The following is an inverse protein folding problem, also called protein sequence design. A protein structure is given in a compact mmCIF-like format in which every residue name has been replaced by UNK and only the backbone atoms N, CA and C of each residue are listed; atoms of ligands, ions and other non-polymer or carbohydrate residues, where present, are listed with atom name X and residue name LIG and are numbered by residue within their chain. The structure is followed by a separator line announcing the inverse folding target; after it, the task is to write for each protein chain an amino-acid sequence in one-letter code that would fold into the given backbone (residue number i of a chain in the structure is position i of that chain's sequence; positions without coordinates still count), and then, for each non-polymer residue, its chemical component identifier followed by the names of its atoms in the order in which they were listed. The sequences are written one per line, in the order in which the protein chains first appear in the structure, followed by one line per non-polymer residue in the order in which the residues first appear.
data_IF_293535479392
#
_entry.id   IF_293535479392
#
_cell.length_a   1.000
_cell.length_b   1.000
_cell.length_c   1.000
_cell.angle_alpha   90.00
_cell.angle_beta   90.00
_cell.angle_gamma   90.00
#
_symmetry.space_group_name_H-M   'P 1'
#
loop_
_entity.id
_entity.type
_entity.pdbx_description
1 polymer ?
#
# COMPACT_ATOMS: atom_id res chain seq x y z
N UNK A 1 -27.38 -38.10 2.79
CA UNK A 1 -26.67 -38.41 1.62
C UNK A 1 -25.33 -39.85 1.97
N UNK A 2 -24.48 -39.35 3.30
CA UNK A 2 -24.05 -40.86 3.62
C UNK A 2 -24.56 -41.42 3.42
N UNK A 3 -25.71 -41.65 4.31
CA UNK A 3 -26.64 -43.58 4.80
C UNK A 3 -26.77 -43.99 3.38
N UNK A 4 -26.85 -43.13 1.63
CA UNK A 4 -27.27 -43.86 1.15
C UNK A 4 -25.65 -44.76 0.45
N UNK A 5 -25.20 -44.24 1.04
CA UNK A 5 -23.48 -45.04 0.27
C UNK A 5 -22.85 -45.78 1.29
N UNK A 6 -23.23 -46.51 2.32
CA UNK A 6 -22.95 -47.13 3.34
C UNK A 6 -23.66 -48.83 2.94
N UNK A 7 -24.44 -48.95 1.97
CA UNK A 7 -25.26 -50.26 1.51
C UNK A 7 -24.80 -50.51 -0.18
N UNK A 8 -24.37 -49.06 -0.60
CA UNK A 8 -23.63 -49.63 -2.12
C UNK A 8 -22.17 -50.20 -2.05
N UNK A 9 -22.52 -51.72 -2.67
CA UNK A 9 -21.29 -52.06 -3.50
C UNK A 9 -20.92 -51.33 -4.30
N UNK A 10 -19.89 -50.22 -3.95
CA UNK A 10 -19.58 -49.73 -4.95
C UNK A 10 -18.14 -50.21 -6.02
N UNK A 11 -18.08 -49.64 -7.32
CA UNK A 11 -16.65 -50.28 -7.43
C UNK A 11 -15.33 -49.39 -7.18
N UNK A 12 -14.10 -50.75 -7.23
CA UNK A 12 -13.33 -50.03 -5.62
C UNK A 12 -12.61 -48.93 -7.07
N UNK A 13 -12.85 -48.15 -8.43
CA UNK A 13 -12.76 -47.33 -8.56
C UNK A 13 -13.34 -45.91 -8.33
N UNK A 14 -14.35 -46.10 -7.88
CA UNK A 14 -15.72 -44.91 -7.51
C UNK A 14 -15.07 -45.02 -6.22
N UNK A 15 -14.53 -45.79 -5.63
CA UNK A 15 -14.40 -45.79 -3.93
C UNK A 15 -12.86 -44.99 -3.78
N UNK A 16 -12.11 -44.79 -5.11
CA UNK A 16 -10.94 -44.45 -5.07
C UNK A 16 -11.30 -42.63 -5.47
N UNK A 17 -12.13 -42.73 -6.48
CA UNK A 17 -12.56 -41.24 -6.60
C UNK A 17 -13.01 -40.44 -5.56
N UNK A 18 -13.68 -41.06 -4.71
CA UNK A 18 -14.70 -40.72 -3.33
C UNK A 18 -13.54 -39.91 -2.61
N UNK A 19 -12.56 -40.99 -2.49
CA UNK A 19 -11.45 -40.83 -0.99
C UNK A 19 -10.32 -39.73 -2.19
N UNK A 20 -10.08 -39.05 -3.25
CA UNK A 20 -9.58 -38.63 -3.73
C UNK A 20 -10.38 -36.99 -3.46
N UNK A 21 -12.03 -36.62 -3.75
CA UNK A 21 -12.10 -35.88 -3.55
C UNK A 21 -12.77 -35.45 -2.07
N UNK A 22 -12.37 -36.46 -1.11
CA UNK A 22 -12.65 -36.23 -0.10
C UNK A 22 -11.69 -35.34 0.99
N UNK A 23 -10.23 -35.98 0.46
CA UNK A 23 -9.19 -35.97 0.90
C UNK A 23 -8.51 -34.44 0.22
N UNK A 24 -9.03 -33.90 -0.93
CA UNK A 24 -9.14 -32.69 -1.31
C UNK A 24 -9.99 -31.63 -0.82
N UNK A 25 -11.49 -32.14 -0.51
CA UNK A 25 -11.71 -31.00 0.64
C UNK A 25 -11.31 -30.65 1.75
N UNK A 26 -11.04 -31.99 2.51
CA UNK A 26 -10.35 -31.63 4.15
C UNK A 26 -9.37 -30.97 3.47
N UNK A 27 -8.28 -31.15 3.14
CA UNK A 27 -6.85 -30.13 2.72
C UNK A 27 -7.26 -28.17 2.27
N UNK A 28 -8.77 -28.42 1.56
CA UNK A 28 -8.82 -27.03 1.23
C UNK A 28 -9.61 -26.62 2.32
N UNK A 29 -10.28 -27.44 3.27
CA UNK A 29 -11.05 -26.79 5.12
C UNK A 29 -10.34 -26.16 5.46
N UNK A 30 -8.99 -27.18 6.10
CA UNK A 30 -8.09 -26.85 6.63
C UNK A 30 -7.10 -25.86 6.55
N UNK A 31 -7.07 -25.37 4.59
CA UNK A 31 -6.34 -24.17 4.21
C UNK A 31 -7.48 -23.36 4.84
N UNK A 32 -8.76 -23.11 4.47
CA UNK A 32 -8.93 -22.00 5.04
C UNK A 32 -9.08 -21.57 6.28
N UNK A 33 -9.17 -22.86 7.32
CA UNK A 33 -9.39 -23.03 9.01
C UNK A 33 -7.61 -21.35 9.29
N UNK A 34 -6.99 -21.91 8.80
CA UNK A 34 -5.49 -21.99 8.85
C UNK A 34 -5.87 -20.18 8.06
N UNK A 35 -6.06 -19.77 7.26
CA UNK A 35 -6.07 -18.62 6.87
C UNK A 35 -6.45 -17.52 7.86
N UNK A 36 -5.58 -16.79 8.94
CA UNK A 36 -5.66 -16.04 9.76
C UNK A 36 -5.66 -14.94 9.08
N UNK A 37 -6.53 -13.52 8.98
CA UNK A 37 -6.21 -11.96 8.17
C UNK A 37 -6.40 -11.06 9.61
N UNK A 38 -6.46 -11.52 11.01
CA UNK A 38 -6.51 -10.13 11.47
C UNK A 38 -5.48 -9.79 11.62
N UNK A 39 -4.33 -10.42 12.18
CA UNK A 39 -2.61 -9.92 12.17
C UNK A 39 -2.61 -8.88 11.08
N UNK A 40 -3.03 -9.08 9.91
CA UNK A 40 -2.34 -8.13 8.64
C UNK A 40 -3.61 -7.08 8.50
N UNK A 41 -4.87 -7.24 9.14
CA UNK A 41 -5.84 -6.34 9.52
C UNK A 41 -5.20 -5.26 10.62
N UNK A 42 -4.81 -5.93 11.44
CA UNK A 42 -4.41 -4.97 12.59
C UNK A 42 -3.04 -3.67 12.27
N UNK A 43 -2.11 -4.65 11.61
CA UNK A 43 -1.23 -3.81 10.81
C UNK A 43 -1.62 -3.14 9.98
N UNK A 44 -2.57 -3.10 8.79
CA UNK A 44 -3.63 -1.81 8.49
C UNK A 44 -3.85 -0.62 9.31
N UNK A 45 -4.28 -0.97 10.00
CA UNK A 45 -5.07 0.09 11.09
C UNK A 45 -4.32 0.82 11.70
N UNK A 46 -3.00 0.16 12.43
CA UNK A 46 -1.89 0.25 13.09
C UNK A 46 -0.94 1.37 12.37
N UNK A 47 -1.09 1.01 11.10
CA UNK A 47 0.72 1.63 10.08
C UNK A 47 -0.24 3.09 9.76
N UNK A 48 -1.60 3.08 9.45
CA UNK A 48 -2.12 3.88 8.94
C UNK A 48 -1.56 5.07 9.80
N UNK A 49 -2.40 4.71 11.08
CA UNK A 49 -2.71 5.97 12.06
C UNK A 49 -1.20 6.11 12.61
N UNK A 50 -0.20 5.18 12.24
CA UNK A 50 1.21 5.76 12.92
C UNK A 50 1.66 6.76 11.67
N UNK A 51 0.79 6.55 10.43
CA UNK A 51 1.47 7.28 9.51
C UNK A 51 0.69 8.93 9.66
N UNK A 52 -0.43 8.65 10.24
CA UNK A 52 -1.19 10.13 10.49
C UNK A 52 -0.83 10.72 11.21
N UNK A 53 -0.61 9.77 12.50
CA UNK A 53 -0.68 10.91 13.77
C UNK A 53 1.26 10.62 14.50
N UNK A 54 1.93 9.33 13.84
CA UNK A 54 3.01 9.08 14.67
C UNK A 54 2.89 8.39 16.03
N UNK A 55 3.61 8.28 16.65
CA UNK A 55 3.17 7.40 17.67
C UNK A 55 2.42 7.87 19.00
N UNK A 56 1.80 8.92 18.56
CA UNK A 56 0.75 9.24 19.15
C UNK A 56 -0.60 8.76 19.79
N UNK A 57 -0.82 8.27 21.04
CA UNK A 57 -2.35 7.86 21.38
C UNK A 57 -3.03 8.31 20.79
N UNK A 58 -3.69 9.44 20.42
CA UNK A 58 -5.00 9.60 19.66
C UNK A 58 -4.86 10.60 18.65
N UNK A 59 -5.72 10.78 17.43
CA UNK A 59 -5.36 12.05 16.77
C UNK A 59 -6.22 13.59 17.77
N UNK A 60 -6.56 13.30 18.71
CA UNK A 60 -6.81 14.61 19.72
C UNK A 60 -5.45 15.16 20.08
N UNK A 61 -4.22 14.67 20.33
CA UNK A 61 -3.34 15.03 21.17
C UNK A 61 -2.99 16.59 19.68
N UNK A 62 -2.37 17.54 20.80
CA UNK A 62 -2.14 18.39 20.10
C UNK A 62 -0.84 18.76 19.75
N UNK A 63 -1.19 19.32 18.42
CA UNK A 63 0.99 19.10 17.82
C UNK A 63 1.26 20.70 18.63
N UNK A 64 1.80 20.79 19.03
CA UNK A 64 2.97 22.27 19.19
C UNK A 64 4.47 21.95 19.26
N UNK A 65 5.20 22.65 18.85
CA UNK A 65 6.78 23.33 18.96
C UNK A 65 7.01 22.61 20.59
N UNK A 66 7.84 21.67 20.56
CA UNK A 66 8.39 21.11 22.23
C UNK A 66 9.31 22.60 22.50
N UNK A 67 9.33 22.41 24.04
CA UNK A 67 9.30 24.00 25.23
C UNK A 67 10.50 24.17 24.68
N UNK A 68 10.83 25.71 24.66
CA UNK A 68 12.52 25.74 23.64
C UNK A 68 12.96 26.13 22.97
N UNK A 69 12.15 25.49 21.74
CA UNK A 69 12.54 24.84 20.20
C UNK A 69 11.86 25.93 19.55
N UNK A 70 12.24 25.95 18.47
CA UNK A 70 11.40 26.91 17.25
C UNK A 70 10.99 25.92 16.17
N UNK A 71 9.93 26.39 15.67
CA UNK A 71 9.15 25.83 14.29
C UNK A 71 10.44 25.79 13.53
N UNK A 72 11.44 26.23 12.81
CA UNK A 72 12.57 25.77 12.12
C UNK A 72 13.49 25.03 12.76
N UNK A 73 13.44 24.84 13.78
CA UNK A 73 14.42 23.84 14.27
C UNK A 73 13.45 22.24 14.19
N UNK A 74 11.86 22.58 14.29
CA UNK A 74 11.05 20.99 14.66
C UNK A 74 10.87 20.51 13.07
N UNK A 75 10.61 21.78 12.17
CA UNK A 75 9.85 21.37 10.71
C UNK A 75 11.20 21.38 9.77
N UNK A 76 11.98 22.05 9.66
CA UNK A 76 13.82 21.92 9.11
C UNK A 76 14.55 20.94 9.85
N UNK A 77 15.37 20.59 8.92
CA UNK A 77 16.89 20.06 9.25
C UNK A 77 17.99 20.57 8.94
N UNK A 78 18.24 22.22 8.37
CA UNK A 78 19.32 23.16 8.01
C UNK A 78 20.31 22.51 8.00
N UNK A 79 21.28 21.75 7.11
CA UNK A 79 21.85 20.83 7.37
C UNK A 79 22.47 19.53 7.52
N UNK A 80 21.31 19.23 8.00
CA UNK A 80 20.92 17.59 8.39
C UNK A 80 21.40 17.27 9.44
N UNK A 81 21.37 18.13 10.37
CA UNK A 81 21.98 17.91 11.85
C UNK A 81 21.00 18.49 12.97
N UNK A 82 20.20 18.97 13.22
CA UNK A 82 19.22 19.36 13.94
C UNK A 82 18.37 18.20 15.06
N UNK A 83 19.32 17.98 15.89
CA UNK A 83 18.56 16.53 16.81
C UNK A 83 16.96 16.66 17.34
N UNK A 84 16.53 17.90 16.91
CA UNK A 84 15.16 18.40 17.22
C UNK A 84 14.03 18.06 16.08
N UNK A 85 14.67 17.86 14.64
CA UNK A 85 13.81 18.25 13.54
C UNK A 85 12.69 16.55 13.72
N UNK A 86 11.50 16.73 13.18
CA UNK A 86 10.33 15.91 13.52
C UNK A 86 9.79 16.28 12.32
N UNK A 87 9.95 16.44 11.28
CA UNK A 87 10.11 16.58 9.72
C UNK A 87 10.03 15.60 9.25
N UNK A 88 9.30 14.78 8.72
CA UNK A 88 8.85 13.46 8.33
C UNK A 88 8.03 12.30 9.79
N UNK A 89 8.15 12.61 10.82
CA UNK A 89 6.96 11.81 11.98
C UNK A 89 6.08 11.02 11.64
N UNK A 90 5.38 12.11 11.15
CA UNK A 90 4.26 11.76 10.77
C UNK A 90 3.27 12.90 9.59
N UNK A 91 2.55 12.57 8.90
CA UNK A 91 1.48 13.89 8.46
C UNK A 91 1.15 14.81 9.00
N UNK A 92 0.80 14.12 10.02
CA UNK A 92 -0.41 15.79 11.02
C UNK A 92 1.27 16.75 11.51
N UNK A 93 2.00 16.26 11.65
CA UNK A 93 3.18 17.05 12.20
C UNK A 93 3.75 17.95 10.78
N UNK A 94 4.22 16.99 9.25
CA UNK A 94 4.36 17.97 8.06
C UNK A 94 3.40 18.79 7.96
N UNK A 95 1.81 18.35 7.69
CA UNK A 95 1.03 19.96 7.35
C UNK A 95 0.58 21.01 8.50
N UNK A 96 1.27 20.51 9.88
CA UNK A 96 1.20 21.84 10.73
C UNK A 96 2.67 22.34 10.63
N UNK A 97 3.41 21.87 10.25
CA UNK A 97 4.33 22.52 9.67
C UNK A 97 4.66 23.26 8.43
N UNK A 98 3.90 22.87 7.35
CA UNK A 98 3.56 24.15 6.04
C UNK A 98 2.75 24.83 6.44
N UNK A 99 1.13 24.61 7.02
CA UNK A 99 0.36 25.00 7.07
C UNK A 99 0.05 25.56 7.90
N UNK A 100 0.51 25.11 9.32
CA UNK A 100 0.27 26.27 10.53
C UNK A 100 0.11 27.34 10.20
N UNK A 101 -0.43 28.19 11.35
CA UNK A 101 -0.40 29.87 11.33
C UNK A 101 1.01 30.27 12.03
N UNK A 102 1.40 31.04 11.43
CA UNK A 102 2.73 31.94 11.65
C UNK A 102 2.59 32.99 13.04
N UNK A 103 3.39 33.22 13.74
CA UNK A 103 3.17 34.67 14.48
C UNK A 103 3.45 35.53 13.95
N UNK A 104 2.11 36.70 13.97
CA UNK A 104 2.08 37.82 12.98
C UNK A 104 1.11 37.87 11.69
N UNK A 105 0.56 36.36 11.60
CA UNK A 105 -0.32 36.40 10.29
C UNK A 105 -1.56 36.67 10.84
N UNK A 106 -2.39 37.41 9.95
CA UNK A 106 -3.79 38.27 10.17
C UNK A 106 -4.44 37.48 9.51
N UNK A 107 -6.04 37.07 9.53
CA UNK A 107 -6.99 36.66 9.21
C UNK A 107 -7.20 37.02 7.51
N UNK A 108 -7.03 37.89 7.16
CA UNK A 108 -7.15 38.68 5.75
C UNK A 108 -5.55 38.10 4.85
N UNK A 109 -4.60 37.48 5.25
CA UNK A 109 -3.48 37.63 5.06
C UNK A 109 -2.89 36.13 5.30
N UNK A 110 -4.04 35.46 5.73
CA UNK A 110 -3.44 34.01 6.33
C UNK A 110 -2.58 33.06 5.14
N UNK A 111 -1.63 32.89 4.86
CA UNK A 111 -1.04 32.19 3.68
C UNK A 111 -1.44 30.52 3.90
N UNK A 112 -2.49 30.19 4.66
CA UNK A 112 -2.73 28.85 4.75
C UNK A 112 -2.78 27.81 3.32
N UNK A 113 -2.56 27.02 3.49
CA UNK A 113 -2.50 25.51 2.49
C UNK A 113 -3.93 25.40 1.65
N UNK A 114 -4.81 25.82 2.14
CA UNK A 114 -5.76 25.74 1.97
C UNK A 114 -6.74 26.90 2.08
N UNK A 115 -7.80 27.06 1.36
CA UNK A 115 -9.35 28.03 1.48
C UNK A 115 -9.49 26.92 2.70
N UNK A 116 -9.93 27.57 3.86
CA UNK A 116 -10.54 26.56 4.93
C UNK A 116 -12.17 27.42 5.16
N UNK A 117 -12.64 26.93 5.68
CA UNK A 117 -14.17 27.56 6.48
C UNK A 117 -14.08 28.33 7.15
N UNK A 118 -13.16 27.79 7.96
CA UNK A 118 -12.59 29.15 9.47
C UNK A 118 -11.20 28.68 9.28
N UNK A 119 -10.51 29.98 9.36
CA UNK A 119 -8.89 30.07 9.77
C UNK A 119 -8.59 29.77 10.69
N UNK A 120 -7.05 29.08 10.80
CA UNK A 120 -6.37 28.79 11.74
C UNK A 120 -6.07 29.88 12.83
N UNK A 121 -6.49 29.84 13.96
CA UNK A 121 -6.25 31.16 14.78
C UNK A 121 -5.36 30.80 16.01
N UNK A 122 -4.56 29.86 15.96
CA UNK A 122 -3.31 29.88 16.83
C UNK A 122 -2.15 30.26 16.11
N UNK A 123 -1.08 30.70 16.42
CA UNK A 123 0.06 30.43 16.55
C UNK A 123 1.24 28.44 16.49
N UNK A 124 1.70 27.87 15.61
CA UNK A 124 2.20 27.24 16.09
C UNK A 124 3.42 27.32 16.53
N UNK A 125 3.40 27.86 17.68
CA UNK A 125 5.10 28.08 18.49
C UNK A 125 5.21 27.10 19.42
N UNK A 126 6.42 27.31 20.75
CA UNK A 126 6.46 26.54 21.63
C UNK A 126 5.79 26.39 22.83
N UNK A 127 5.32 24.83 23.07
CA UNK A 127 3.74 24.64 24.16
C UNK A 127 2.83 25.43 23.81
N UNK A 128 2.24 26.01 22.39
CA UNK A 128 0.69 26.27 22.10
C UNK A 128 -0.23 25.25 21.53
N UNK A 129 -1.06 24.70 21.80
CA UNK A 129 -1.84 23.97 21.62
C UNK A 129 -2.63 24.16 20.61
N UNK A 130 -2.08 23.67 18.76
CA UNK A 130 -2.93 23.73 17.67
C UNK A 130 -4.07 22.59 17.56
N UNK A 131 -3.96 21.98 18.31
CA UNK A 131 -4.92 20.90 18.14
C UNK A 131 -6.80 21.07 16.96
N UNK A 132 -7.43 22.23 17.05
CA UNK A 132 -8.06 22.58 16.95
C UNK A 132 -8.04 23.26 15.49
N UNK A 133 -6.64 23.89 14.84
CA UNK A 133 -6.73 24.22 13.88
C UNK A 133 -5.58 22.66 12.74
N UNK A 134 -5.13 22.19 13.65
CA UNK A 134 -5.07 20.86 13.33
C UNK A 134 -6.45 20.38 12.17
N UNK A 135 -7.56 19.65 13.31
CA UNK A 135 -8.82 19.59 13.37
C UNK A 135 -9.50 20.31 11.96
N UNK A 136 -9.47 21.50 11.89
CA UNK A 136 -9.80 22.64 10.50
C UNK A 136 -9.16 21.98 9.21
N UNK A 137 -7.72 21.39 9.55
CA UNK A 137 -6.94 21.13 8.30
C UNK A 137 -7.39 19.42 7.80
N UNK A 138 -7.57 18.72 8.53
CA UNK A 138 -8.19 17.22 8.47
C UNK A 138 -9.20 17.48 7.87
N UNK A 139 -10.31 18.14 8.68
CA UNK A 139 -11.53 18.19 7.89
C UNK A 139 -11.78 18.88 6.85
N UNK A 140 -10.51 19.52 6.11
CA UNK A 140 -10.49 20.16 4.74
C UNK A 140 -10.17 18.97 3.61
N UNK A 141 -9.50 18.51 4.32
CA UNK A 141 -8.60 17.02 3.84
C UNK A 141 -9.71 16.62 3.79
N UNK A 142 -10.46 15.88 4.32
CA UNK A 142 -11.77 14.97 3.97
C UNK A 142 -12.27 15.18 2.90
N UNK A 143 -12.66 16.75 3.05
CA UNK A 143 -13.76 16.95 2.07
C UNK A 143 -12.98 17.06 0.81
N UNK A 144 -12.48 17.15 0.50
CA UNK A 144 -11.25 17.22 -0.65
C UNK A 144 -11.18 16.28 -1.26
N UNK A 145 -10.44 15.00 -0.36
CA UNK A 145 -10.31 13.84 -1.06
C UNK A 145 -11.25 13.19 -1.92
N UNK A 146 -10.47 12.96 -2.99
CA UNK A 146 -11.16 12.03 -4.00
C UNK A 146 -11.41 10.97 -3.40
N UNK A 147 -13.18 10.48 -3.88
CA UNK A 147 -13.23 8.33 -3.30
C UNK A 147 -11.96 7.75 -3.92
N UNK A 148 -10.97 7.63 -3.76
CA UNK A 148 -9.49 6.64 -4.20
C UNK A 148 -9.91 5.87 -3.41
N UNK A 149 -9.96 4.81 -4.02
CA UNK A 149 -9.86 2.68 -2.85
C UNK A 149 -8.65 3.20 -2.51
N UNK A 150 -8.61 3.31 -1.48
CA UNK A 150 -6.87 2.52 -0.68
C UNK A 150 -6.53 1.64 -1.13
N UNK A 151 -5.67 1.46 -1.52
CA UNK A 151 -4.69 0.30 -2.12
C UNK A 151 -3.24 0.18 -2.15
N UNK A 152 -2.12 -0.97 -2.04
CA UNK A 152 -1.29 -0.78 -2.29
C UNK A 152 -1.04 0.17 -3.54
N UNK A 153 -1.21 0.15 -4.58
CA UNK A 153 -1.23 0.77 -6.00
C UNK A 153 -1.30 2.26 -5.24
N UNK A 154 -2.62 2.24 -4.96
CA UNK A 154 -2.87 4.22 -4.72
C UNK A 154 -2.00 4.56 -3.67
N UNK A 155 -1.33 3.51 -2.61
CA UNK A 155 -0.56 4.47 -1.81
C UNK A 155 0.99 4.97 -2.47
N UNK A 156 1.18 3.35 -3.44
CA UNK A 156 2.79 3.61 -3.53
C UNK A 156 3.21 4.87 -4.94
N UNK A 157 1.89 5.12 -5.96
CA UNK A 157 1.59 6.40 -6.42
C UNK A 157 1.55 7.64 -5.61
N UNK A 158 0.78 7.81 -4.75
CA UNK A 158 1.15 8.65 -3.94
C UNK A 158 2.48 9.13 -3.44
N UNK A 159 2.84 8.16 -2.54
CA UNK A 159 4.07 8.02 -2.25
C UNK A 159 5.40 8.73 -3.33
N UNK A 160 5.33 8.05 -4.91
CA UNK A 160 6.34 8.20 -5.55
C UNK A 160 5.98 10.00 -5.68
N UNK A 161 5.07 10.36 -6.57
CA UNK A 161 4.32 11.94 -6.74
C UNK A 161 5.14 12.49 -5.52
N UNK A 162 4.94 12.38 -4.32
CA UNK A 162 5.32 13.01 -3.56
C UNK A 162 6.99 12.63 -3.09
N UNK A 163 7.40 12.25 -3.56
CA UNK A 163 8.67 11.81 -3.69
C UNK A 163 9.87 12.74 -4.82
N UNK A 164 8.94 12.59 -5.76
CA UNK A 164 9.31 13.69 -6.99
C UNK A 164 9.19 14.78 -6.65
N UNK A 165 8.06 15.32 -5.67
CA UNK A 165 7.70 16.77 -5.76
C UNK A 165 8.72 16.91 -4.80
N UNK A 166 9.15 16.71 -3.52
CA UNK A 166 10.23 16.76 -2.54
C UNK A 166 11.75 16.70 -3.12
N UNK A 167 11.66 16.24 -3.92
CA UNK A 167 13.45 15.79 -4.52
C UNK A 167 13.81 16.88 -5.37
N UNK A 168 12.77 18.23 -5.97
CA UNK A 168 13.12 19.37 -7.06
C UNK A 168 13.76 19.90 -5.99
N UNK A 169 15.00 20.26 -6.30
CA UNK A 169 15.61 21.48 -5.44
C UNK A 169 14.87 22.89 -5.60
N UNK A 170 14.75 23.74 -4.63
CA UNK A 170 14.19 24.74 -4.60
C UNK A 170 14.87 26.17 -4.21
N UNK A 171 16.54 26.27 -3.95
CA UNK A 171 17.75 26.58 -3.69
C UNK A 171 18.60 26.42 -4.38
N UNK A 172 19.75 27.16 -4.75
CA UNK A 172 21.14 26.79 -5.28
C UNK A 172 21.67 25.93 -4.53
N UNK A 173 21.21 26.01 -3.33
CA UNK A 173 22.79 25.05 -2.31
C UNK A 173 21.80 23.55 -1.98
N UNK A 174 21.91 22.62 -3.05
CA UNK A 174 22.24 21.03 -3.36
C UNK A 174 21.73 20.41 -1.70
N UNK A 175 22.36 21.14 -0.95
CA UNK A 175 22.28 20.94 0.97
C UNK A 175 20.30 20.89 1.11
N UNK A 176 19.43 21.49 0.09
CA UNK A 176 18.54 21.86 0.54
C UNK A 176 17.38 20.69 -0.65
N UNK A 177 17.90 19.88 -0.80
CA UNK A 177 17.08 18.98 -1.54
C UNK A 177 16.10 18.46 -0.42
N UNK A 178 15.36 17.81 -0.44
CA UNK A 178 13.99 16.86 -0.19
C UNK A 178 13.22 18.38 0.79
N UNK A 179 12.52 19.21 -0.01
CA UNK A 179 12.08 19.86 1.08
C UNK A 179 10.38 20.03 0.04
N UNK A 180 9.39 19.63 1.39
CA UNK A 180 8.35 20.06 0.80
C UNK A 180 7.67 21.58 1.26
N UNK A 181 6.79 21.93 0.34
CA UNK A 181 6.52 23.43 0.73
C UNK A 181 6.98 24.44 -0.79
N UNK A 182 7.55 25.76 -0.18
CA UNK A 182 7.87 26.93 -0.74
C UNK A 182 9.42 27.39 0.39
N UNK A 183 10.30 27.24 0.25
CA UNK A 183 11.22 28.26 0.93
C UNK A 183 11.75 29.33 -0.25
N UNK A 184 12.04 30.54 0.20
CA UNK A 184 12.69 31.68 -0.41
C UNK A 184 14.20 31.94 -0.45
N UNK A 185 14.77 32.86 -1.13
CA UNK A 185 16.46 32.91 -1.12
C UNK A 185 17.25 31.49 -0.99
N UNK A 186 18.44 31.86 0.16
CA UNK A 186 18.88 31.08 0.57
C UNK A 186 18.18 30.14 1.17
N UNK A 187 16.88 29.98 1.67
CA UNK A 187 16.36 29.32 2.80
C UNK A 187 17.67 29.09 3.95
N UNK A 188 18.47 29.82 4.56
CA UNK A 188 19.11 29.65 6.07
C UNK A 188 18.62 29.38 6.59
N UNK A 189 17.77 30.44 7.09
CA UNK A 189 16.32 30.44 8.31
C UNK A 189 15.58 28.89 8.52
N UNK A 190 15.31 28.17 6.90
CA UNK A 190 14.75 27.16 7.21
C UNK A 190 13.13 27.52 7.40
N UNK A 191 12.29 26.45 7.97
CA UNK A 191 10.99 26.45 7.70
C UNK A 191 10.61 27.02 9.00
N UNK A 192 10.68 28.58 9.40
CA UNK A 192 9.88 28.58 10.17
C UNK A 192 7.84 29.20 10.09
N UNK A 193 7.67 28.58 9.09
CA UNK A 193 6.25 29.08 8.78
C UNK A 193 5.84 30.58 8.59
N UNK A 194 7.17 31.06 8.08
CA UNK A 194 7.24 33.20 7.45
C UNK A 194 7.00 32.53 6.05
N UNK A 195 5.83 33.28 5.20
CA UNK A 195 5.81 33.37 3.75
C UNK A 195 6.21 34.50 3.31
N UNK A 196 6.74 36.05 4.05
CA UNK A 196 6.40 37.51 3.73
C UNK A 196 8.48 37.15 3.47
N UNK A 197 9.00 36.80 3.78
CA UNK A 197 10.62 36.71 4.63
C UNK A 197 11.39 36.87 3.45
N UNK A 198 12.54 37.19 3.48
CA UNK A 198 13.51 36.55 2.67
C UNK A 198 14.56 35.82 3.42
N UNK A 199 14.99 34.56 3.00
CA UNK A 199 15.55 33.05 2.98
C UNK A 199 15.20 32.25 4.36
N UNK A 200 13.32 32.15 4.46
CA UNK A 200 12.65 31.27 4.96
C UNK A 200 11.57 30.89 4.38
N UNK A 201 10.69 30.10 5.06
CA UNK A 201 9.47 29.51 4.58
C UNK A 201 8.45 28.69 5.11
N UNK A 202 6.93 28.81 4.31
CA UNK A 202 6.05 27.46 4.91
C UNK A 202 6.61 26.11 4.14
N UNK A 203 7.65 25.50 4.88
CA UNK A 203 8.07 23.66 4.22
C UNK A 203 8.46 22.93 5.39
N UNK A 204 8.36 21.81 5.02
CA UNK A 204 9.01 20.68 5.76
C UNK A 204 10.42 20.24 4.79
N UNK A 205 11.64 20.17 5.50
CA UNK A 205 12.79 20.02 5.37
C UNK A 205 13.29 18.62 5.97
N UNK A 206 13.19 17.56 5.21
CA UNK A 206 13.60 16.03 6.03
C UNK A 206 15.00 16.37 6.45
N UNK A 207 14.89 15.33 6.78
CA UNK A 207 16.75 14.67 7.40
C UNK A 207 17.59 14.19 6.54
N UNK A 208 18.29 14.10 5.76
CA UNK A 208 19.46 13.88 5.04
C UNK A 208 19.36 12.31 5.14
N UNK A 209 19.60 11.88 6.34
CA UNK A 209 19.72 10.40 6.45
C UNK A 209 18.36 9.77 6.02
N UNK A 210 17.03 10.02 6.10
CA UNK A 210 15.79 10.15 5.36
C UNK A 210 16.14 9.33 4.00
N UNK A 211 16.80 10.02 3.05
CA UNK A 211 17.41 10.11 1.81
C UNK A 211 18.67 9.82 1.14
N UNK A 212 19.56 9.26 1.83
CA UNK A 212 20.63 9.36 1.74
C UNK A 212 21.04 7.00 1.18
N UNK A 213 19.61 6.67 1.78
CA UNK A 213 19.51 5.02 1.63
C UNK A 213 18.92 4.76 0.40
N UNK A 214 19.26 3.68 -0.36
CA UNK A 214 18.29 3.21 -1.82
C UNK A 214 16.45 2.98 -0.99
N UNK A 215 16.00 3.68 -1.23
CA UNK A 215 14.49 4.57 -0.93
C UNK A 215 14.33 5.30 0.27
N UNK A 216 13.40 6.30 0.07
CA UNK A 216 13.32 7.29 1.26
C UNK A 216 12.81 6.54 2.41
N UNK A 217 13.59 7.00 3.75
CA UNK A 217 12.98 6.22 4.97
C UNK A 217 12.33 7.18 5.70
N UNK A 218 11.58 8.34 4.70
CA UNK A 218 10.58 9.39 5.97
C UNK A 218 9.94 7.93 6.70
N UNK A 219 9.75 8.36 8.24
CA UNK A 219 9.24 7.58 8.95
C UNK A 219 7.11 7.22 8.39
N UNK A 220 6.95 8.09 8.05
CA UNK A 220 5.05 8.36 8.03
C UNK A 220 4.86 7.29 6.63
N UNK A 221 6.12 7.62 5.85
CA UNK A 221 6.29 6.36 4.53
C UNK A 221 6.57 5.37 4.42
N UNK A 222 7.57 4.96 5.71
CA UNK A 222 7.86 3.36 5.77
C UNK A 222 6.38 2.94 6.85
N UNK A 223 5.56 3.64 7.33
CA UNK A 223 4.50 2.97 7.83
C UNK A 223 3.40 2.85 6.56
N UNK A 224 3.14 3.65 5.65
CA UNK A 224 2.32 3.69 4.56
C UNK A 224 2.61 2.42 3.44
N UNK A 225 3.98 2.01 3.47
CA UNK A 225 3.99 0.90 2.44
C UNK A 225 3.83 -0.10 3.54
N UNK A 226 4.54 -0.17 4.76
CA UNK A 226 3.63 -1.53 5.68
C UNK A 226 2.56 -1.85 5.49
N UNK A 227 1.97 -0.78 5.93
CA UNK A 227 0.50 -0.52 5.49
C UNK A 227 0.13 -1.19 3.99
N UNK A 228 0.47 -0.79 3.07
CA UNK A 228 0.15 -1.25 1.90
C UNK A 228 0.56 -2.79 1.46
N UNK A 229 1.40 -2.92 2.23
CA UNK A 229 2.06 -4.78 1.71
C UNK A 229 0.75 -5.55 2.78
N UNK A 230 0.63 -5.15 4.16
CA UNK A 230 -0.23 -5.79 4.65
C UNK A 230 -1.51 -5.47 4.26
N UNK A 231 -2.34 -4.69 3.43
CA UNK A 231 -3.84 -4.63 2.53
C UNK A 231 -3.19 -5.57 1.25
N UNK A 232 -2.38 -5.80 0.76
CA UNK A 232 -2.12 -6.33 -0.27
C UNK A 232 -2.09 -8.16 0.10
N UNK A 233 -1.71 -8.14 1.52
CA UNK A 233 -1.88 -9.98 1.98
C UNK A 233 -3.22 -9.70 2.24
N UNK A 234 -3.77 -8.64 2.94
CA UNK A 234 -5.58 -9.24 3.13
C UNK A 234 -6.52 -9.63 2.09
N UNK A 235 -5.78 -8.80 0.61
CA UNK A 235 -6.27 -8.98 -0.13
C UNK A 235 -6.13 -10.47 -1.10
N UNK A 236 -5.07 -10.72 -1.23
CA UNK A 236 -4.46 -11.85 -1.60
C UNK A 236 -5.17 -13.44 -0.64
N UNK A 237 -5.18 -12.99 0.76
CA UNK A 237 -5.77 -14.47 1.36
C UNK A 237 -7.62 -14.13 0.96
N UNK A 238 -8.16 -13.20 0.40
CA UNK A 238 -9.63 -13.10 0.60
C UNK A 238 -9.75 -13.82 -1.22
N UNK A 239 -9.30 -13.26 -1.80
CA UNK A 239 -9.28 -13.59 -3.16
C UNK A 239 -8.90 -15.88 -3.06
N UNK A 240 -8.13 -15.99 -2.60
CA UNK A 240 -7.55 -17.33 -1.95
C UNK A 240 -8.82 -17.94 -1.39
N UNK A 241 -9.61 -17.49 -0.16
CA UNK A 241 -10.60 -17.91 0.03
C UNK A 241 -12.05 -18.14 -0.46
N UNK A 242 -11.94 -16.76 -1.86
CA UNK A 242 -13.13 -16.75 -2.34
C UNK A 242 -12.98 -18.22 -3.68
N UNK A 243 -11.29 -18.53 -3.94
CA UNK A 243 -10.94 -19.61 -5.52
C UNK A 243 -11.16 -20.83 -4.25
N UNK A 244 -11.02 -20.89 -2.99
CA UNK A 244 -11.35 -22.54 -2.03
C UNK A 244 -13.19 -22.95 -2.05
N UNK A 245 -13.57 -21.61 -1.45
CA UNK A 245 -15.04 -21.97 -2.05
C UNK A 245 -15.68 -22.20 -3.28
N UNK A 246 -15.02 -21.57 -4.21
CA UNK A 246 -15.50 -22.10 -5.19
C UNK A 246 -15.13 -23.50 -5.79
N UNK A 247 -14.03 -24.03 -5.20
CA UNK A 247 -13.73 -24.94 -5.20
C UNK A 247 -14.30 -26.40 -4.64
N UNK A 248 -14.76 -26.18 -3.49
CA UNK A 248 -15.22 -27.01 -2.20
C UNK A 248 -16.93 -26.88 -3.01
N UNK A 249 -17.34 -26.04 -3.53
CA UNK A 249 -18.97 -26.04 -4.49
C UNK A 249 -18.79 -27.06 -5.70
N UNK A 250 -18.01 -27.06 -6.03
CA UNK A 250 -17.56 -28.10 -7.37
C UNK A 250 -17.24 -29.47 -7.19
N UNK A 251 -16.67 -29.38 -5.88
CA UNK A 251 -16.50 -30.65 -5.42
C UNK A 251 -17.39 -31.50 -4.95
N UNK A 252 -18.52 -31.38 -4.43
CA UNK A 252 -20.00 -30.78 -3.78
C UNK A 252 -20.71 -31.35 -4.92
N UNK A 253 -20.76 -30.87 -5.80
CA UNK A 253 -21.45 -31.07 -6.93
C UNK A 253 -20.40 -32.24 -7.46
N UNK A 254 -19.73 -32.52 -7.72
CA UNK A 254 -18.85 -34.07 -8.31
C UNK A 254 -19.35 -35.09 -7.23
N UNK A 255 -19.14 -34.95 -5.77
CA UNK A 255 -20.13 -35.67 -4.85
C UNK A 255 -21.38 -36.10 -5.34
N UNK A 256 -22.32 -35.17 -5.60
CA UNK A 256 -23.73 -35.18 -5.67
C UNK A 256 -24.13 -35.60 -7.54
N UNK A 257 -23.32 -35.54 -8.00
CA UNK A 257 -23.30 -36.26 -9.55
C UNK A 257 -22.69 -37.93 -9.53
N UNK A 258 -21.54 -38.40 -8.52
CA UNK A 258 -21.13 -39.59 -8.25
C UNK A 258 -22.52 -40.47 -7.17
N UNK A 259 -22.76 -39.70 -6.52
CA UNK A 259 -24.17 -40.16 -5.67
C UNK A 259 -25.28 -40.68 -6.81
N UNK A 260 -25.73 -39.62 -7.50
CA UNK A 260 -27.07 -39.54 -8.60
C UNK A 260 -26.33 -41.01 -9.66
N UNK A 261 -25.21 -41.19 -10.33
CA UNK A 261 -25.08 -41.88 -11.00
C UNK A 261 -23.53 -42.48 -11.29
N UNK A 262 -23.43 -44.17 -10.13
CA UNK A 262 -22.21 -44.80 -9.39
C UNK A 262 -21.38 -45.53 -10.71
N UNK A 263 -22.02 -45.44 -11.75
CA UNK A 263 -21.46 -46.33 -13.21
C UNK A 263 -20.86 -45.21 -14.78
N UNK A 264 -22.05 -44.28 -14.44
CA UNK A 264 -21.60 -43.13 -15.06
C UNK A 264 -19.85 -42.72 -14.48
N UNK A 265 -19.18 -42.89 -15.32
CA UNK A 265 -17.66 -42.42 -14.78
C UNK A 265 -17.69 -41.41 -16.13
N UNK A 266 -18.41 -40.35 -15.26
CA UNK A 266 -17.86 -38.94 -16.47
C UNK A 266 -16.58 -38.61 -15.68
N UNK A 267 -15.39 -38.96 -16.67
CA UNK A 267 -13.99 -38.42 -17.07
C UNK A 267 -14.22 -37.26 -16.73
N UNK A 268 -14.64 -36.31 -15.38
CA UNK A 268 -14.19 -35.04 -15.21
C UNK A 268 -12.75 -35.32 -14.74
N UNK A 269 -11.75 -35.77 -14.99
CA UNK A 269 -10.62 -34.79 -15.45
C UNK A 269 -10.70 -33.75 -15.13
N UNK A 270 -11.15 -32.86 -14.53
CA UNK A 270 -11.04 -31.62 -13.72
C UNK A 270 -10.46 -31.53 -12.58
N UNK A 271 -9.46 -32.35 -12.48
CA UNK A 271 -8.61 -31.52 -11.26
C UNK A 271 -8.29 -30.53 -12.14
N UNK A 272 -8.56 -29.54 -12.30
CA UNK A 272 -8.00 -27.77 -12.14
C UNK A 272 -6.73 -27.71 -11.53
N UNK A 273 -5.64 -28.53 -12.52
CA UNK A 273 -4.43 -27.84 -12.41
C UNK A 273 -5.10 -26.44 -12.68
N UNK A 274 -4.49 -25.15 -12.26
CA UNK A 274 -4.63 -23.86 -12.29
C UNK A 274 -4.34 -23.67 -14.60
N UNK A 275 -5.40 -22.91 -14.79
CA UNK A 275 -5.91 -22.89 -15.87
C UNK A 275 -3.88 -22.45 -16.33
N UNK A 276 -3.55 -22.80 -16.72
CA UNK A 276 -2.37 -22.20 -17.80
C UNK A 276 -3.11 -22.13 -18.75
N UNK A 277 -3.60 -20.87 -19.38
CA UNK A 277 -4.01 -20.29 -20.49
C UNK A 277 -3.01 -20.61 -21.50
N UNK A 278 -3.87 -21.70 -22.42
CA UNK A 278 -2.48 -21.77 -23.08
C UNK A 278 -2.31 -20.32 -23.95
N UNK A 279 -0.85 -20.40 -24.45
CA UNK A 279 -0.62 -18.99 -25.02
C UNK A 279 -1.26 -19.55 -26.55
N UNK A 280 -1.80 -17.93 -27.02
CA UNK A 280 -2.23 -17.33 -28.30
C UNK A 280 -1.15 -17.91 -29.49
N UNK A 281 -1.81 -18.50 -30.82
CA UNK A 281 -0.75 -19.17 -31.65
C UNK A 281 0.26 -17.73 -31.88
N UNK A 282 -0.52 -16.48 -32.15
CA UNK A 282 0.23 -15.36 -32.29
C UNK A 282 1.30 -14.61 -31.15
N UNK A 283 1.10 -15.52 -29.28
CA UNK A 283 2.31 -15.13 -28.50
C UNK A 283 3.25 -16.29 -28.86
N UNK A 284 3.35 -17.60 -28.93
CA UNK A 284 4.41 -18.71 -29.57
C UNK A 284 5.07 -18.24 -30.87
N UNK A 285 4.42 -17.55 -31.37
CA UNK A 285 5.15 -17.43 -32.80
C UNK A 285 6.21 -16.25 -32.54
N UNK A 286 6.47 -15.48 -31.78
CA UNK A 286 7.27 -14.54 -31.29
C UNK A 286 8.65 -14.96 -30.77
N UNK A 287 8.58 -16.09 -30.53
CA UNK A 287 9.93 -16.99 -30.37
C UNK A 287 10.93 -17.66 -31.23
N UNK A 288 11.67 -17.21 -31.38
CA UNK A 288 12.75 -17.88 -32.66
C UNK A 288 13.62 -18.75 -32.06
N UNK A 289 13.45 -19.49 -30.45
CA UNK A 289 14.56 -20.45 -29.89
C UNK A 289 13.59 -21.31 -29.14
N UNK A 290 14.02 -23.03 -29.36
CA UNK A 290 13.45 -23.80 -28.55
C UNK A 290 13.40 -23.23 -26.82
N UNK A 291 14.39 -22.61 -26.09
CA UNK A 291 14.71 -22.21 -25.12
C UNK A 291 13.28 -21.70 -24.68
N UNK A 292 13.34 -20.57 -25.56
CA UNK A 292 12.19 -18.97 -24.95
C UNK A 292 10.93 -20.24 -25.48
N UNK A 293 10.81 -20.47 -26.10
CA UNK A 293 9.68 -21.30 -26.75
C UNK A 293 8.90 -22.23 -25.70
N UNK A 294 9.36 -23.19 -25.02
CA UNK A 294 9.45 -23.82 -24.09
C UNK A 294 8.91 -23.70 -22.58
N UNK A 295 9.56 -22.57 -22.47
CA UNK A 295 9.15 -21.66 -21.25
C UNK A 295 8.24 -20.66 -21.13
N UNK A 296 7.83 -20.51 -22.51
CA UNK A 296 6.46 -20.02 -22.49
C UNK A 296 4.90 -20.66 -22.77
N UNK A 297 5.50 -22.03 -22.28
CA UNK A 297 4.02 -23.11 -22.52
C UNK A 297 4.11 -23.21 -23.78
N UNK A 298 4.57 -22.89 -25.23
CA UNK A 298 4.52 -23.16 -26.36
C UNK A 298 5.33 -24.40 -26.57
N UNK A 299 5.11 -25.44 -28.53
CA UNK A 299 5.49 -26.41 -29.01
C UNK A 299 6.72 -25.72 -29.84
N UNK A 300 7.69 -26.29 -29.29
CA UNK A 300 8.73 -26.04 -30.60
C UNK A 300 8.95 -26.89 -31.76
N UNK A 301 8.83 -26.93 -32.71
CA UNK A 301 8.79 -27.38 -34.22
C UNK A 301 9.97 -27.33 -34.96
N UNK A 302 10.70 -28.04 -34.82
CA UNK A 302 12.44 -27.72 -34.60
C UNK A 302 13.57 -29.08 -34.56
N UNK A 303 14.49 -29.27 -35.40
CA UNK A 303 15.52 -30.41 -35.14
C UNK A 303 16.70 -29.27 -34.55
N UNK A 304 16.90 -28.37 -34.47
CA UNK A 304 18.15 -27.67 -33.38
C UNK A 304 17.47 -26.21 -32.74
N UNK A 305 18.07 -26.23 -31.58
CA UNK A 305 18.01 -24.86 -30.62
C UNK A 305 17.49 -23.73 -31.43
N UNK A 306 18.07 -23.19 -32.80
CA UNK A 306 17.47 -22.32 -33.87
C UNK A 306 16.85 -22.25 -34.77
N UNK A 307 16.38 -23.66 -35.41
CA UNK A 307 15.69 -23.88 -36.48
C UNK A 307 15.14 -24.81 -36.17
N UNK A 308 13.64 -24.48 -36.00
CA UNK A 308 12.58 -24.37 -35.80
C UNK A 308 11.27 -23.39 -35.91
N UNK A 309 10.08 -24.23 -35.38
CA UNK A 309 8.81 -22.83 -35.54
C UNK A 309 8.38 -22.76 -34.38
N UNK A 310 8.35 -21.64 -33.03
CA UNK A 310 7.23 -21.90 -31.81
C UNK A 310 5.58 -21.83 -32.19
N UNK A 311 5.31 -22.58 -31.88
CA UNK A 311 3.53 -22.53 -32.23
C UNK A 311 2.84 -22.74 -30.96
N UNK A 312 1.63 -22.49 -30.23
CA UNK A 312 1.01 -23.01 -29.66
C UNK A 312 0.54 -24.47 -29.69
N UNK A 313 0.20 -25.09 -28.57
CA UNK A 313 0.46 -26.68 -28.26
C UNK A 313 -1.03 -27.17 -28.50
#
# INVERSE_FOLDING_TARGET
VLLKWANLKLKKETTNQLHRLAREAVLLEDDIANTDFSKDAQTVGKKLKEALIGNEPTDSVAKTIPLGKTRSGTCSSPGGTKTNNNAGASLKQDVMCLCGMHTGDTEGDLKVCAKLDSNPTVALTSNTDTQQDWVKFRDHCDRVSNAVTLSKETINTALQNFIKLISQPQTTSFDKAFILGKIHGTGNTGCDGDGAVNNNGRCVQYKKAYTKAAGTTIPWMVALRAAAEAMDSVHKKANRRHTISMRLRSLKQALQTLAADPDEITATQSATKPQKTAPSAKACGQHTTNETCTENNCKWDGNTEDKGTCKAD
#
